data_IF_580099773113
#
_entry.id   IF_580099773113
#
_cell.length_a   1.000
_cell.length_b   1.000
_cell.length_c   1.000
_cell.angle_alpha   90.00
_cell.angle_beta   90.00
_cell.angle_gamma   90.00
#
_symmetry.space_group_name_H-M   'P 1'
#
loop_
_entity.id
_entity.type
_entity.pdbx_description
1 polymer ?
#
# COMPACT_ATOMS: atom_id res chain seq x y z
N UNK A 1 24.70 14.98 -17.78
CA UNK A 1 23.72 15.50 -16.75
C UNK A 1 23.14 16.85 -17.60
N UNK A 2 22.24 16.77 -17.97
CA UNK A 2 21.12 17.95 -18.65
C UNK A 2 19.70 18.42 -17.89
N UNK A 3 20.01 19.64 -17.30
CA UNK A 3 18.90 19.59 -16.35
C UNK A 3 18.21 20.72 -17.26
N UNK A 4 17.02 20.13 -17.90
CA UNK A 4 16.14 21.26 -18.44
C UNK A 4 15.44 21.94 -17.48
N UNK A 5 15.91 22.99 -17.34
CA UNK A 5 15.04 24.31 -16.48
C UNK A 5 13.65 24.56 -17.38
N UNK A 6 12.29 24.62 -16.59
CA UNK A 6 10.94 24.65 -17.29
C UNK A 6 11.31 26.18 -16.41
N UNK A 7 10.81 27.26 -17.46
CA UNK A 7 10.36 28.34 -17.09
C UNK A 7 8.77 28.59 -17.69
N UNK A 8 8.06 29.03 -16.31
CA UNK A 8 6.57 29.18 -16.33
C UNK A 8 6.18 30.20 -16.75
N UNK A 9 5.65 30.67 -17.88
CA UNK A 9 4.90 32.03 -18.37
C UNK A 9 3.51 31.77 -18.35
N UNK A 10 3.09 31.82 -17.24
CA UNK A 10 1.22 32.06 -16.76
C UNK A 10 0.92 33.21 -17.38
N UNK A 11 0.50 33.42 -18.59
CA UNK A 11 -0.76 34.18 -19.33
C UNK A 11 -1.91 33.90 -18.62
N UNK A 12 -2.70 34.74 -18.20
CA UNK A 12 -4.12 35.22 -17.80
C UNK A 12 -4.36 34.80 -16.25
N UNK A 13 -5.08 34.79 -15.41
CA UNK A 13 -5.90 34.77 -14.61
C UNK A 13 -7.22 34.51 -14.77
N UNK A 14 -7.80 33.55 -15.05
CA UNK A 14 -9.34 32.96 -14.57
C UNK A 14 -9.67 31.18 -14.04
N UNK A 15 -10.22 31.37 -12.88
CA UNK A 15 -9.37 30.69 -12.04
C UNK A 15 -10.55 29.56 -11.55
N UNK A 16 -11.77 28.86 -13.06
CA UNK A 16 -12.94 28.47 -12.87
C UNK A 16 -13.27 26.99 -14.00
N UNK A 17 -11.78 27.03 -14.76
CA UNK A 17 -12.10 25.74 -15.68
C UNK A 17 -10.72 25.47 -16.11
N UNK A 18 -9.69 25.61 -15.44
CA UNK A 18 -8.12 25.18 -15.92
C UNK A 18 -7.51 24.11 -16.59
N UNK A 19 -8.03 23.50 -17.88
CA UNK A 19 -7.45 22.20 -18.33
C UNK A 19 -5.80 22.75 -18.81
N UNK A 20 -5.23 22.64 -18.06
CA UNK A 20 -3.51 22.52 -18.67
C UNK A 20 -3.00 21.77 -19.33
N UNK A 21 -2.78 22.03 -20.66
CA UNK A 21 -2.64 21.68 -22.00
C UNK A 21 -1.07 22.04 -22.42
N UNK A 22 -0.23 20.28 -21.72
CA UNK A 22 1.28 20.85 -21.93
C UNK A 22 1.84 20.55 -23.46
N UNK A 23 1.98 21.29 -24.09
CA UNK A 23 2.40 21.65 -25.91
C UNK A 23 4.22 21.29 -25.48
N UNK A 24 4.62 20.13 -25.54
CA UNK A 24 5.64 19.40 -25.71
C UNK A 24 5.95 19.54 -27.43
N UNK A 25 7.07 20.36 -27.41
CA UNK A 25 7.48 20.51 -28.92
C UNK A 25 8.93 19.77 -28.81
N UNK A 26 8.34 18.56 -29.31
CA UNK A 26 9.73 17.87 -29.90
C UNK A 26 10.40 18.60 -31.25
N UNK A 27 12.00 18.90 -30.66
CA UNK A 27 12.63 19.21 -32.39
C UNK A 27 12.26 18.04 -33.36
N UNK A 28 11.79 18.80 -34.71
CA UNK A 28 12.06 18.73 -35.84
C UNK A 28 13.23 17.99 -36.13
N UNK A 29 13.91 16.60 -36.11
CA UNK A 29 15.12 16.13 -36.72
C UNK A 29 14.79 16.10 -38.18
N UNK A 30 14.82 17.11 -39.12
CA UNK A 30 14.92 17.69 -40.15
C UNK A 30 16.15 17.20 -40.40
N UNK A 31 16.59 15.76 -41.29
CA UNK A 31 17.42 15.33 -42.30
C UNK A 31 16.59 14.93 -43.52
N UNK A 32 16.00 15.96 -44.46
CA UNK A 32 15.51 15.44 -45.87
C UNK A 32 16.97 15.28 -46.70
N UNK A 33 17.15 14.11 -46.76
CA UNK A 33 17.45 13.30 -48.11
C UNK A 33 16.91 11.72 -48.86
N UNK A 34 16.66 11.96 -49.58
CA UNK A 34 16.46 11.15 -51.03
C UNK A 34 15.41 9.73 -50.70
N UNK A 35 14.56 9.43 -51.57
CA UNK A 35 13.97 8.23 -51.89
C UNK A 35 14.58 7.06 -52.66
N UNK A 36 14.34 6.02 -52.39
CA UNK A 36 14.66 4.72 -53.18
C UNK A 36 13.86 3.32 -52.21
N UNK A 37 12.85 3.28 -53.32
CA UNK A 37 12.02 2.34 -53.04
C UNK A 37 12.00 0.70 -52.75
N UNK A 38 11.34 -0.19 -52.09
CA UNK A 38 11.43 -1.34 -51.78
C UNK A 38 10.45 -1.86 -50.40
N UNK A 39 9.35 -2.17 -50.63
CA UNK A 39 8.50 -2.54 -50.04
C UNK A 39 8.70 -3.37 -48.80
N UNK A 40 8.77 -3.79 -47.92
CA UNK A 40 8.81 -4.45 -46.67
C UNK A 40 7.78 -3.82 -45.56
N UNK A 41 7.08 -4.70 -45.63
CA UNK A 41 5.59 -4.48 -44.52
C UNK A 41 6.38 -4.19 -42.70
N UNK A 42 6.34 -2.97 -42.68
CA UNK A 42 6.46 -2.86 -40.76
C UNK A 42 4.99 -3.11 -40.70
N UNK A 43 4.56 -4.14 -39.94
CA UNK A 43 4.01 -4.97 -38.96
C UNK A 43 4.61 -3.77 -37.86
N UNK A 44 4.32 -2.75 -37.48
CA UNK A 44 4.15 -2.00 -36.53
C UNK A 44 3.74 -2.91 -35.69
N UNK A 45 4.10 -3.36 -34.44
CA UNK A 45 3.43 -4.19 -33.20
C UNK A 45 2.98 -2.59 -32.76
N UNK A 46 1.57 -2.51 -32.99
CA UNK A 46 1.17 -1.42 -32.51
C UNK A 46 0.77 -2.17 -30.91
N UNK A 47 1.09 -1.89 -29.90
CA UNK A 47 1.28 -2.77 -28.53
C UNK A 47 -0.08 -2.92 -28.41
N UNK A 48 -0.30 -4.38 -28.73
CA UNK A 48 -1.21 -4.92 -27.88
C UNK A 48 -0.51 -5.50 -26.58
N UNK A 49 -0.32 -4.09 -25.94
CA UNK A 49 -0.29 -4.33 -24.38
C UNK A 49 -1.54 -5.25 -23.78
N UNK A 50 -1.33 -6.48 -23.47
CA UNK A 50 -2.41 -7.38 -22.77
C UNK A 50 -2.92 -6.30 -21.27
N UNK A 51 -4.32 -6.75 -21.25
CA UNK A 51 -5.17 -6.30 -20.00
C UNK A 51 -4.02 -6.05 -19.12
N UNK A 52 -3.70 -4.59 -18.52
CA UNK A 52 -2.87 -4.81 -17.30
C UNK A 52 -3.49 -5.68 -16.28
N UNK A 53 -2.76 -6.06 -15.61
CA UNK A 53 -2.56 -7.16 -14.04
C UNK A 53 -2.35 -6.31 -12.90
N UNK A 54 -2.82 -6.32 -12.43
CA UNK A 54 -2.32 -5.92 -10.53
C UNK A 54 -1.94 -7.12 -9.76
N UNK A 55 -0.75 -7.00 -9.01
CA UNK A 55 -0.01 -7.77 -7.85
C UNK A 55 0.12 -6.83 -6.93
N UNK A 56 -0.04 -7.26 -5.64
CA UNK A 56 0.09 -6.61 -4.65
C UNK A 56 1.24 -7.18 -3.80
N UNK A 57 2.00 -6.17 -2.81
CA UNK A 57 3.02 -5.92 -2.05
C UNK A 57 3.38 -5.17 -0.64
N UNK A 58 4.13 -5.59 0.53
CA UNK A 58 3.98 -4.57 1.12
C UNK A 58 5.85 -4.26 1.30
N UNK A 59 5.84 -3.65 2.03
CA UNK A 59 7.10 -3.32 2.02
C UNK A 59 7.55 -3.72 3.17
N UNK A 60 7.15 -4.43 4.33
CA UNK A 60 7.69 -5.08 5.48
C UNK A 60 6.47 -6.28 5.83
N UNK A 61 6.81 -7.46 6.37
CA UNK A 61 5.95 -8.41 6.42
C UNK A 61 5.96 -8.25 8.50
N UNK A 62 6.20 -7.37 8.68
CA UNK A 62 5.54 -6.57 10.48
C UNK A 62 6.12 -5.28 10.60
N UNK A 63 5.12 -5.10 11.61
CA UNK A 63 4.43 -3.94 11.99
C UNK A 63 4.54 -3.83 13.91
N UNK A 64 5.03 -2.71 13.95
CA UNK A 64 5.26 -2.28 15.45
C UNK A 64 3.97 -2.07 15.96
N UNK A 65 3.42 -2.18 16.47
CA UNK A 65 2.19 -1.82 17.31
C UNK A 65 2.30 -0.13 17.54
N UNK A 66 3.41 0.36 18.07
CA UNK A 66 3.99 1.79 18.63
C UNK A 66 4.06 2.25 17.49
N UNK A 67 2.81 3.14 16.67
CA UNK A 67 2.73 3.54 15.64
C UNK A 67 3.81 3.12 14.50
N UNK A 68 4.34 2.05 14.55
CA UNK A 68 5.09 1.83 13.13
C UNK A 68 3.99 1.70 12.31
N UNK A 69 4.63 1.36 10.81
CA UNK A 69 4.12 1.84 9.30
C UNK A 69 4.62 0.71 8.54
N UNK A 70 3.57 0.33 7.36
CA UNK A 70 3.93 -0.59 6.28
C UNK A 70 3.11 0.20 5.29
N UNK A 71 3.77 -0.34 4.09
CA UNK A 71 3.38 0.85 3.12
C UNK A 71 2.77 -0.83 1.90
N UNK A 72 1.35 -0.80 1.61
CA UNK A 72 0.83 -1.10 0.79
C UNK A 72 0.94 -0.80 -0.68
N UNK A 73 1.43 -1.58 -1.52
CA UNK A 73 1.50 -1.08 -3.05
C UNK A 73 0.99 -1.93 -4.40
N UNK A 74 -0.01 -1.92 -4.68
CA UNK A 74 -0.62 -1.98 -6.28
C UNK A 74 0.59 -1.91 -7.13
N UNK A 75 0.97 -2.56 -7.99
CA UNK A 75 1.73 -2.24 -9.17
C UNK A 75 0.87 -3.47 -10.34
N UNK A 76 0.49 -2.32 -11.41
CA UNK A 76 0.28 -2.49 -12.68
C UNK A 76 1.23 -2.95 -13.79
N UNK A 77 0.90 -4.30 -14.32
CA UNK A 77 2.25 -4.86 -15.20
C UNK A 77 2.55 -4.01 -16.65
N UNK A 78 1.72 -2.46 -16.96
CA UNK A 78 1.83 -1.93 -17.74
C UNK A 78 1.15 -0.49 -17.40
N UNK A 79 1.80 0.71 -17.95
CA UNK A 79 0.57 1.47 -17.30
C UNK A 79 -0.44 1.78 -17.78
N UNK A 80 -1.83 2.16 -17.52
CA UNK A 80 -2.88 2.24 -18.11
C UNK A 80 -3.64 3.93 -18.24
N UNK A 81 -4.28 4.14 -19.49
CA UNK A 81 -4.51 5.57 -19.37
C UNK A 81 -6.06 6.18 -19.21
N UNK A 82 -6.47 5.05 -18.16
CA UNK A 82 -7.80 5.45 -17.05
C UNK A 82 -6.76 5.23 -15.41
N UNK A 83 -7.55 5.70 -14.91
CA UNK A 83 -7.14 5.40 -13.25
C UNK A 83 -7.68 3.89 -12.90
N UNK A 84 -6.85 3.19 -12.28
CA UNK A 84 -6.92 1.52 -11.48
C UNK A 84 -7.75 1.97 -10.64
N UNK A 85 -8.85 1.69 -10.07
CA UNK A 85 -9.34 1.69 -8.37
C UNK A 85 -9.38 0.11 -8.48
N UNK A 86 -8.57 -0.63 -7.17
CA UNK A 86 -7.98 -1.67 -6.60
C UNK A 86 -8.70 -1.73 -4.90
N UNK A 87 -10.25 -2.33 -4.67
CA UNK A 87 -10.53 -2.94 -3.45
C UNK A 87 -9.67 -3.82 -2.78
N UNK A 88 -9.48 -3.14 -1.55
CA UNK A 88 -8.49 -3.84 -0.63
C UNK A 88 -9.92 -4.70 0.48
N UNK A 89 -9.85 -6.03 0.46
CA UNK A 89 -10.04 -6.88 1.09
C UNK A 89 -9.44 -7.04 2.62
N UNK A 90 -9.69 -6.76 3.98
CA UNK A 90 -8.78 -6.89 5.46
C UNK A 90 -9.75 -7.94 5.53
N UNK A 91 -8.64 -8.94 6.43
CA UNK A 91 -9.34 -9.92 7.22
C UNK A 91 -7.49 -10.10 8.60
N UNK A 92 -7.89 -11.50 8.84
CA UNK A 92 -6.90 -11.82 10.15
C UNK A 92 -7.45 -11.86 11.78
N UNK A 93 -6.47 -12.32 12.64
CA UNK A 93 -6.63 -12.10 13.63
C UNK A 93 -6.36 -10.08 14.56
N UNK A 94 -6.31 -9.30 13.77
CA UNK A 94 -5.97 -7.56 14.36
C UNK A 94 -7.56 -7.64 13.91
N UNK A 95 -7.44 -6.08 14.80
CA UNK A 95 -9.05 -5.40 15.04
C UNK A 95 -8.86 -4.27 14.55
N UNK A 96 -9.54 -3.91 13.33
CA UNK A 96 -8.81 -2.55 12.87
C UNK A 96 -9.97 -1.40 13.68
N UNK A 97 -8.73 -0.33 13.51
CA UNK A 97 -8.81 0.67 14.61
C UNK A 97 -8.77 0.57 16.30
N UNK A 98 -8.63 -0.29 16.57
CA UNK A 98 -8.02 -1.35 17.73
C UNK A 98 -6.36 -1.01 17.71
N UNK A 99 -5.80 -2.42 16.71
CA UNK A 99 -4.73 -2.66 17.01
C UNK A 99 -3.71 -2.01 15.61
N UNK A 100 -4.71 -1.85 14.88
CA UNK A 100 -4.40 -1.70 13.37
C UNK A 100 -5.17 -0.19 12.77
N UNK A 101 -4.37 0.31 11.84
CA UNK A 101 -5.49 1.46 10.75
C UNK A 101 -4.86 1.59 9.59
N UNK A 102 -5.74 1.88 8.41
CA UNK A 102 -5.82 2.12 7.22
C UNK A 102 -5.79 3.05 6.05
N UNK A 103 -5.48 3.81 5.81
CA UNK A 103 -5.79 5.09 5.42
C UNK A 103 -6.99 5.03 4.41
N UNK A 104 -7.15 4.47 3.58
CA UNK A 104 -8.39 3.44 3.17
C UNK A 104 -7.83 2.32 2.23
N UNK A 105 -9.59 1.58 2.31
CA UNK A 105 -9.42 0.36 1.41
C UNK A 105 -9.47 0.47 -0.01
N UNK A 106 -9.67 1.42 -0.59
CA UNK A 106 -9.92 1.36 -2.12
C UNK A 106 -8.37 1.88 -2.56
N UNK A 107 -7.36 1.27 -3.15
CA UNK A 107 -5.87 1.79 -3.75
C UNK A 107 -6.38 2.26 -5.38
N UNK A 108 -5.94 3.93 -5.16
CA UNK A 108 -5.59 4.12 -6.77
C UNK A 108 -4.42 4.39 -7.25
N UNK A 109 -4.27 3.90 -8.61
CA UNK A 109 -3.30 4.12 -10.00
C UNK A 109 -3.58 4.43 -10.59
N UNK A 110 -2.97 6.18 -10.41
CA UNK A 110 -3.85 6.89 -11.64
C UNK A 110 -3.21 6.75 -13.01
N UNK A 111 -3.98 6.77 -13.97
CA UNK A 111 -3.49 7.11 -15.22
C UNK A 111 -2.13 7.58 -15.98
N UNK A 112 -1.51 6.83 -16.38
CA UNK A 112 -0.09 6.53 -16.75
C UNK A 112 0.92 6.88 -15.76
N UNK A 113 0.70 5.87 -14.52
CA UNK A 113 1.56 5.59 -13.78
C UNK A 113 1.35 3.93 -13.36
N UNK A 114 2.05 3.30 -12.91
CA UNK A 114 1.91 1.64 -12.71
C UNK A 114 1.89 1.46 -10.99
N UNK A 115 2.10 2.08 -10.35
CA UNK A 115 2.12 1.91 -8.19
C UNK A 115 0.70 2.85 -8.13
N UNK A 116 0.47 2.54 -7.05
CA UNK A 116 -0.57 3.25 -6.33
C UNK A 116 -0.39 2.92 -5.09
N UNK A 117 -0.29 3.43 -3.76
CA UNK A 117 -0.22 2.69 -2.29
C UNK A 117 -0.98 3.33 -1.48
N UNK A 118 -1.42 2.00 -0.54
CA UNK A 118 -1.61 2.57 0.74
C UNK A 118 -1.11 2.31 2.31
N UNK A 119 -1.20 2.82 3.38
CA UNK A 119 -0.46 3.11 4.38
C UNK A 119 -1.25 2.26 5.99
N UNK A 120 -0.58 1.16 6.45
CA UNK A 120 -0.77 0.66 7.43
C UNK A 120 0.02 0.91 8.94
N UNK A 121 -0.97 1.41 9.41
CA UNK A 121 -0.20 1.54 11.04
C UNK A 121 -0.98 0.79 11.64
N UNK A 122 0.19 0.95 12.60
CA UNK A 122 0.08 -0.35 14.19
C UNK A 122 -0.52 1.01 15.10
N UNK A 123 -1.59 0.49 16.10
CA UNK A 123 -1.59 1.11 16.86
C UNK A 123 -1.70 1.06 17.98
N UNK A 124 -0.76 1.69 19.09
CA UNK A 124 -0.60 1.37 20.38
C UNK A 124 -1.36 1.49 21.70
N UNK A 125 -1.78 0.32 22.25
CA UNK A 125 -2.48 0.66 23.56
C UNK A 125 -1.70 0.39 24.73
N UNK A 126 -2.40 -0.47 25.41
CA UNK A 126 -1.68 -1.39 27.28
C UNK A 126 -2.23 -2.84 27.49
N UNK A 127 -2.34 -3.36 26.20
CA UNK A 127 -2.88 -4.56 26.50
C UNK A 127 -2.10 -6.12 25.86
N UNK A 128 -0.72 -6.77 26.59
CA UNK A 128 -0.67 -7.55 26.24
C UNK A 128 -0.91 -8.36 25.26
N UNK A 129 -0.87 -8.65 24.06
CA UNK A 129 -1.55 -9.61 22.74
C UNK A 129 -0.19 -10.24 22.58
N UNK A 130 -0.82 -11.67 22.46
CA UNK A 130 -0.23 -12.40 21.28
C UNK A 130 0.13 -12.08 20.17
N UNK A 131 1.02 -11.37 19.56
CA UNK A 131 1.68 -10.74 18.05
C UNK A 131 0.08 -10.99 16.89
N UNK A 132 -0.42 -10.44 16.86
CA UNK A 132 -1.97 -10.15 15.83
C UNK A 132 -1.70 -10.58 13.91
N UNK A 133 -2.16 -10.81 12.89
CA UNK A 133 -2.07 -10.77 11.77
C UNK A 133 -2.90 -9.82 10.88
N UNK A 134 -2.80 -9.12 10.17
CA UNK A 134 -3.65 -8.06 9.22
C UNK A 134 -3.23 -9.07 7.75
N UNK A 135 -4.22 -9.75 7.42
CA UNK A 135 -4.41 -10.62 6.16
C UNK A 135 -5.11 -9.38 5.16
N UNK A 136 -4.46 -9.37 3.64
CA UNK A 136 -5.09 -8.01 2.89
C UNK A 136 -4.75 -9.02 1.34
N UNK A 137 -6.09 -8.86 0.60
CA UNK A 137 -6.66 -9.30 -0.55
C UNK A 137 -7.05 -7.90 -1.44
N UNK A 138 -6.75 -8.75 -2.62
CA UNK A 138 -7.62 -8.19 -3.87
C UNK A 138 -8.61 -8.64 -4.20
N UNK A 139 -9.82 -7.86 -3.43
CA UNK A 139 -11.24 -7.80 -3.59
C UNK A 139 -11.82 -7.70 -4.96
N UNK A 140 -11.64 -6.49 -5.66
CA UNK A 140 -11.96 -5.94 -6.80
C UNK A 140 -11.15 -4.89 -7.65
N UNK A 141 -11.05 -5.37 -8.78
CA UNK A 141 -10.21 -3.91 -9.67
C UNK A 141 -11.59 -3.87 -10.82
N UNK A 142 -11.11 -2.21 -10.53
CA UNK A 142 -12.42 -1.66 -12.16
C UNK A 142 -11.13 -0.73 -12.21
N UNK A 143 -11.52 -0.02 -13.66
CA UNK A 143 -10.80 0.98 -14.30
C UNK A 143 -9.39 0.56 -15.08
N UNK A 144 -8.58 1.59 -15.12
CA UNK A 144 -6.98 0.70 -15.51
C UNK A 144 -6.83 0.07 -16.62
N UNK A 145 -7.91 0.55 -18.23
CA UNK A 145 -8.43 -0.21 -19.21
C UNK A 145 -8.60 -1.48 -18.86
N UNK A 146 -9.41 -1.87 -18.40
CA UNK A 146 -10.01 -3.27 -17.55
C UNK A 146 -8.99 -4.16 -17.06
N UNK A 147 -7.99 -3.81 -16.04
CA UNK A 147 -7.26 -3.98 -15.24
C UNK A 147 -8.02 -5.61 -14.53
N UNK A 148 -7.00 -6.25 -14.65
CA UNK A 148 -7.34 -7.67 -13.57
C UNK A 148 -6.40 -7.84 -12.94
N UNK A 149 -7.31 -8.68 -11.57
CA UNK A 149 -5.99 -8.98 -10.94
C UNK A 149 -5.35 -10.30 -11.43
N UNK A 150 -3.93 -10.27 -10.78
CA UNK A 150 -2.76 -11.35 -11.13
C UNK A 150 -2.88 -12.36 -10.67
N UNK A 151 -3.66 -13.21 -10.92
CA UNK A 151 -3.79 -14.39 -9.97
C UNK A 151 -4.26 -14.17 -8.80
N UNK A 152 -4.75 -15.07 -7.96
CA UNK A 152 -5.36 -14.65 -6.31
C UNK A 152 -3.88 -13.99 -5.79
N UNK A 153 -3.68 -12.81 -5.48
CA UNK A 153 -3.06 -11.64 -4.73
C UNK A 153 -3.44 -11.80 -3.09
N UNK A 154 -2.91 -11.90 -2.41
CA UNK A 154 -2.79 -11.93 -0.74
C UNK A 154 -1.45 -11.40 0.09
N UNK A 155 -1.21 -10.91 0.74
CA UNK A 155 -0.36 -10.51 1.97
C UNK A 155 -0.26 -10.37 3.09
N UNK A 156 0.27 -10.96 3.82
CA UNK A 156 0.51 -10.80 5.60
C UNK A 156 1.08 -9.95 5.91
N UNK A 157 0.40 -9.18 7.24
CA UNK A 157 1.55 -8.35 7.83
C UNK A 157 1.05 -8.44 9.76
N UNK A 158 2.42 -8.83 10.17
CA UNK A 158 2.19 -9.82 11.65
C UNK A 158 1.92 -8.23 12.46
N UNK A 159 1.14 -7.79 13.58
CA UNK A 159 1.59 -6.49 14.42
C UNK A 159 2.44 -7.47 15.52
N UNK A 160 3.65 -6.32 15.91
CA UNK A 160 4.54 -6.87 17.27
C UNK A 160 3.86 -6.25 18.23
N UNK A 161 3.52 -6.84 19.40
CA UNK A 161 3.10 -6.17 20.66
C UNK A 161 4.82 -6.02 21.50
N UNK A 162 4.62 -4.71 21.91
CA UNK A 162 5.60 -4.28 23.01
C UNK A 162 5.21 -4.15 24.72
N UNK A 163 4.25 -4.57 24.58
CA UNK A 163 3.56 -4.72 26.07
C UNK A 163 4.12 -5.82 26.85
N UNK A 164 3.78 -5.87 27.95
CA UNK A 164 4.63 -6.86 29.04
C UNK A 164 3.32 -7.41 29.47
N UNK A 165 3.53 -8.84 29.31
CA UNK A 165 2.17 -9.60 30.25
C UNK A 165 2.22 -9.03 31.71
N UNK A 166 1.23 -9.44 32.43
CA UNK A 166 0.82 -8.99 33.78
C UNK A 166 1.29 -9.81 34.86
N UNK A 167 2.09 -8.99 35.72
CA UNK A 167 2.46 -9.51 36.63
C UNK A 167 1.64 -9.90 37.91
N UNK A 168 1.57 -10.92 38.56
CA UNK A 168 0.85 -11.21 39.70
C UNK A 168 1.53 -11.67 40.46
N UNK A 169 1.72 -11.24 41.95
CA UNK A 169 2.73 -11.21 43.17
C UNK A 169 2.13 -11.56 43.97
N UNK A 170 2.01 -12.87 44.77
CA UNK A 170 1.29 -12.73 45.44
C UNK A 170 2.44 -12.75 47.06
N UNK A 171 1.85 -12.26 48.05
CA UNK A 171 2.62 -12.33 49.36
C UNK A 171 1.70 -13.09 50.06
N UNK A 172 2.29 -13.68 51.31
CA UNK A 172 1.68 -14.62 52.24
C UNK A 172 2.20 -13.95 53.59
N UNK A 173 1.15 -13.70 54.48
CA UNK A 173 1.07 -13.39 55.87
C UNK A 173 2.33 -14.21 56.65
N UNK A 174 2.63 -14.91 56.07
CA UNK A 174 3.91 -16.01 57.04
C UNK A 174 4.44 -17.36 55.72
N UNK A 175 5.09 -17.40 56.71
CA UNK A 175 5.99 -18.75 55.57
C UNK A 175 5.68 -20.20 56.07
N UNK A 176 4.80 -20.42 57.50
CA UNK A 176 4.53 -21.69 58.11
C UNK A 176 3.36 -21.11 58.58
N UNK A 177 2.11 -22.11 58.64
CA UNK A 177 0.74 -22.76 59.91
C UNK A 177 1.13 -23.57 60.74
N UNK A 178 0.80 -22.84 61.87
CA UNK A 178 1.12 -23.88 62.90
C UNK A 178 -1.00 -24.90 62.66
N UNK A 179 -0.49 -26.04 63.52
CA UNK A 179 -1.49 -27.00 62.79
C UNK A 179 -3.01 -26.93 63.89
N UNK A 180 -3.22 -25.95 64.49
CA UNK A 180 -4.23 -26.10 65.24
C UNK A 180 -4.84 -24.44 64.76
N UNK A 181 -5.59 -24.78 63.58
CA UNK A 181 -6.69 -24.06 63.52
C UNK A 181 -6.29 -22.03 62.74
N UNK A 182 -4.72 -22.10 62.75
CA UNK A 182 -4.31 -21.19 62.14
C UNK A 182 -4.18 -20.55 60.36
N UNK A 183 -4.67 -19.49 60.25
CA UNK A 183 -4.69 -19.02 58.65
C UNK A 183 -3.73 -18.28 58.43
N UNK A 184 -3.18 -18.39 56.87
CA UNK A 184 -2.40 -17.13 56.75
C UNK A 184 -3.21 -16.99 55.46
N UNK A 185 -3.18 -15.78 55.30
CA UNK A 185 -3.57 -14.89 54.31
C UNK A 185 -2.61 -14.44 53.54
N UNK A 186 -3.01 -14.65 51.64
CA UNK A 186 -2.36 -14.28 50.67
C UNK A 186 -3.06 -13.32 49.76
N UNK A 187 -2.18 -12.43 49.87
CA UNK A 187 -2.62 -11.07 49.18
C UNK A 187 -1.86 -11.41 47.96
N UNK A 188 -2.85 -10.74 47.01
CA UNK A 188 -2.30 -10.65 45.45
C UNK A 188 -2.02 -9.27 44.93
#
# INVERSE_FOLDING_TARGET
MLIASLGLIQTGCDIREATIVYDVEFPRADSDQAQGGGGGGGSGSGGSGGTPTVTLSTSAANIAENSGTVTVTGTLSSAASTDALIGLGISGSGTRNTDFSIDNTTLVIVAGSTTGTRTLTGIDDSIDDDGETIIIDIDNVTGGDSATESATQQVTVTITDDDGAPNVTLTASASSVAEAASSITLTA
#
